data_IF_653334327751
#
_entry.id   IF_653334327751
#
_cell.length_a   1.000
_cell.length_b   1.000
_cell.length_c   1.000
_cell.angle_alpha   90.00
_cell.angle_beta   90.00
_cell.angle_gamma   90.00
#
_symmetry.space_group_name_H-M   'P 1'
#
loop_
_entity.id
_entity.type
_entity.pdbx_description
1 polymer ?
#
# COMPACT_ATOMS: atom_id res chain seq x y z
N UNK A 1 -2.88 16.22 -14.24
CA UNK A 1 -2.68 14.86 -12.90
C UNK A 1 -1.12 14.28 -13.20
N UNK A 2 -0.79 14.32 -11.97
CA UNK A 2 0.81 13.94 -11.90
C UNK A 2 0.95 12.42 -10.91
N UNK A 3 1.70 11.61 -10.57
CA UNK A 3 1.34 10.64 -9.04
C UNK A 3 2.88 11.21 -8.65
N UNK A 4 2.33 11.63 -7.31
CA UNK A 4 3.54 12.41 -6.30
C UNK A 4 3.78 12.14 -4.97
N UNK A 5 4.59 12.14 -4.26
CA UNK A 5 4.99 11.52 -3.17
C UNK A 5 4.20 12.85 -2.10
N UNK A 6 3.70 12.48 -0.89
CA UNK A 6 3.58 13.57 -0.32
C UNK A 6 3.09 13.23 1.54
N UNK A 7 3.30 13.93 2.15
CA UNK A 7 3.24 13.73 3.62
C UNK A 7 1.63 13.99 4.08
N UNK A 8 1.17 13.80 5.61
CA UNK A 8 -0.35 14.15 5.90
C UNK A 8 0.13 15.38 6.01
N UNK A 9 -1.24 16.11 6.32
CA UNK A 9 -1.08 17.38 6.98
C UNK A 9 -2.14 17.16 8.27
N UNK A 10 -1.53 17.92 9.31
CA UNK A 10 -2.62 17.26 10.21
C UNK A 10 -2.57 16.03 10.65
N UNK A 11 -2.41 15.00 10.50
CA UNK A 11 -3.07 13.91 10.51
C UNK A 11 -3.88 13.55 9.00
N UNK A 12 -3.99 14.59 8.14
CA UNK A 12 -5.14 14.25 7.05
C UNK A 12 -4.49 14.27 5.60
N UNK A 13 -5.27 13.68 4.66
CA UNK A 13 -4.52 14.64 3.27
C UNK A 13 -4.65 15.32 2.87
N UNK A 14 -3.67 16.23 2.18
CA UNK A 14 -3.90 17.02 1.94
C UNK A 14 -5.02 17.54 0.65
N UNK A 15 -5.48 18.89 0.54
CA UNK A 15 -6.55 18.90 -0.10
C UNK A 15 -5.99 19.26 -1.74
N UNK A 16 -4.74 19.35 -1.92
CA UNK A 16 -4.16 19.01 -3.36
C UNK A 16 -4.27 17.96 -3.88
N UNK A 17 -4.49 16.77 -2.91
CA UNK A 17 -4.51 15.22 -3.46
C UNK A 17 -5.84 14.61 -3.93
N UNK A 18 -6.37 14.28 -5.07
CA UNK A 18 -7.38 14.24 -5.95
C UNK A 18 -7.99 12.94 -5.58
N UNK A 19 -7.14 12.17 -5.20
CA UNK A 19 -7.73 10.63 -4.86
C UNK A 19 -7.80 10.32 -3.65
N UNK A 20 -7.40 10.76 -2.28
CA UNK A 20 -7.56 10.59 -1.17
C UNK A 20 -6.07 9.37 -0.64
N UNK A 21 -5.33 9.58 -1.57
CA UNK A 21 -4.08 8.93 -1.36
C UNK A 21 -3.79 7.69 -0.84
N UNK A 22 -3.37 6.79 -1.27
CA UNK A 22 -3.11 5.45 -0.70
C UNK A 22 -1.28 4.88 -1.09
N UNK A 23 -1.42 3.99 0.07
CA UNK A 23 -0.09 3.35 0.19
C UNK A 23 1.06 4.12 0.46
N UNK A 24 1.13 3.93 2.35
CA UNK A 24 1.97 4.78 3.42
C UNK A 24 2.86 3.62 3.17
N UNK A 25 4.11 4.43 3.01
CA UNK A 25 5.66 3.75 3.31
C UNK A 25 5.91 4.10 4.47
N UNK A 26 5.73 2.77 5.17
CA UNK A 26 6.17 2.79 7.14
C UNK A 26 7.98 3.04 7.58
N UNK A 27 8.63 3.26 6.05
CA UNK A 27 10.14 3.46 6.57
C UNK A 27 10.02 5.02 6.80
N UNK A 28 9.38 6.29 6.05
CA UNK A 28 9.37 7.52 5.94
C UNK A 28 8.05 8.41 5.80
N UNK A 29 6.92 7.17 5.97
CA UNK A 29 5.77 7.72 6.28
C UNK A 29 5.05 8.93 5.21
N UNK A 30 5.66 8.55 3.80
CA UNK A 30 5.18 8.89 2.69
C UNK A 30 4.14 8.25 2.24
N UNK A 31 3.19 8.69 1.10
CA UNK A 31 2.12 8.56 0.72
C UNK A 31 2.46 8.83 -0.84
N UNK A 32 1.59 8.21 -1.79
CA UNK A 32 1.28 8.48 -2.94
C UNK A 32 -0.04 8.76 -3.50
N UNK A 33 -0.15 9.87 -4.18
CA UNK A 33 -1.49 10.69 -4.68
C UNK A 33 -1.51 11.26 -6.10
N UNK A 34 -2.63 11.20 -6.69
CA UNK A 34 -2.74 12.05 -7.62
C UNK A 34 -2.83 13.69 -7.19
N UNK A 35 -2.15 14.47 -8.01
CA UNK A 35 -1.90 16.17 -7.79
C UNK A 35 -1.57 16.49 -8.97
N UNK A 36 -2.20 18.19 -9.33
CA UNK A 36 -1.65 18.85 -10.42
C UNK A 36 -0.27 19.60 -9.84
N UNK A 37 0.28 19.67 -8.90
CA UNK A 37 1.50 20.08 -8.18
C UNK A 37 1.87 19.30 -7.55
N UNK A 38 3.57 19.67 -7.26
CA UNK A 38 4.54 19.03 -6.51
C UNK A 38 5.26 18.22 -7.42
N UNK A 39 6.53 17.57 -7.13
CA UNK A 39 7.34 16.64 -7.58
C UNK A 39 6.90 15.57 -8.47
N UNK A 40 6.89 15.36 -9.67
CA UNK A 40 6.71 13.82 -10.34
C UNK A 40 7.13 13.29 -10.15
N UNK A 41 6.58 11.72 -9.61
CA UNK A 41 7.61 10.43 -10.00
C UNK A 41 7.14 9.55 -11.51
N UNK A 42 8.26 8.98 -12.09
CA UNK A 42 7.59 8.67 -13.20
C UNK A 42 7.64 7.50 -13.00
N UNK A 43 6.84 6.34 -13.75
CA UNK A 43 6.68 5.13 -13.63
C UNK A 43 7.18 4.09 -13.09
N UNK A 44 8.55 4.09 -13.26
CA UNK A 44 9.40 3.81 -12.75
C UNK A 44 9.93 3.75 -11.35
N UNK A 45 9.82 5.00 -11.25
CA UNK A 45 9.82 5.15 -9.23
C UNK A 45 9.04 4.93 -8.48
N UNK A 46 8.15 5.02 -8.92
CA UNK A 46 6.42 4.83 -8.58
C UNK A 46 6.55 3.14 -8.44
N UNK A 47 6.93 2.36 -9.60
CA UNK A 47 7.16 0.93 -9.26
C UNK A 47 8.43 0.50 -8.55
N UNK A 48 9.30 0.52 -8.48
CA UNK A 48 10.40 0.60 -7.92
C UNK A 48 10.06 0.40 -6.52
N UNK A 49 9.50 1.85 -5.69
CA UNK A 49 9.10 2.29 -4.45
C UNK A 49 7.72 1.44 -4.18
N UNK A 50 6.92 0.99 -4.95
CA UNK A 50 6.04 0.03 -4.77
C UNK A 50 6.77 -2.02 -4.33
N UNK A 51 7.34 -1.86 -5.39
CA UNK A 51 8.25 -3.35 -4.80
C UNK A 51 9.09 -3.51 -4.02
N UNK A 52 9.98 -2.11 -3.72
CA UNK A 52 10.10 -2.18 -2.38
C UNK A 52 9.54 -2.19 -0.98
N UNK A 53 8.42 -1.36 -0.77
CA UNK A 53 7.88 -1.85 0.07
C UNK A 53 7.04 -2.59 0.56
N UNK A 54 6.63 -3.13 -1.06
CA UNK A 54 5.89 -4.91 -0.99
C UNK A 54 7.10 -6.24 -0.24
N UNK A 55 8.44 -5.80 -0.42
CA UNK A 55 9.41 -6.42 -0.50
C UNK A 55 9.69 -6.40 0.88
N UNK A 56 9.75 -5.26 2.04
CA UNK A 56 9.63 -4.98 3.30
C UNK A 56 9.05 -5.45 3.57
N UNK A 57 7.91 -4.99 3.74
CA UNK A 57 6.40 -4.99 4.15
C UNK A 57 5.37 -6.03 3.17
N UNK A 58 5.63 -7.06 2.89
CA UNK A 58 4.34 -8.20 2.95
C UNK A 58 3.13 -7.46 2.90
N UNK A 59 2.49 -8.02 2.27
CA UNK A 59 0.91 -7.78 2.18
C UNK A 59 0.82 -9.21 3.11
N UNK A 60 -0.01 -8.70 4.50
CA UNK A 60 -0.66 -9.50 5.02
C UNK A 60 -1.78 -10.29 4.73
N UNK A 61 -2.52 -10.93 4.19
CA UNK A 61 -3.63 -11.73 4.20
C UNK A 61 -4.23 -11.51 5.56
N UNK A 62 -5.43 -10.74 5.66
CA UNK A 62 -5.82 -10.52 6.99
C UNK A 62 -6.73 -12.29 6.83
N UNK A 63 -6.04 -12.79 7.95
CA UNK A 63 -6.69 -14.28 8.30
C UNK A 63 -7.38 -13.68 9.73
N UNK A 64 -8.92 -13.47 9.29
CA UNK A 64 -9.83 -13.02 9.91
C UNK A 64 -10.91 -11.93 10.15
N UNK A 65 -11.79 -11.23 9.28
CA UNK A 65 -12.97 -10.81 9.04
C UNK A 65 -13.96 -11.88 8.90
N UNK A 66 -14.25 -12.76 10.02
CA UNK A 66 -15.03 -13.54 9.69
C UNK A 66 -15.02 -14.76 9.61
N UNK A 67 -13.70 -15.70 10.27
CA UNK A 67 -13.83 -17.04 10.21
C UNK A 67 -14.98 -16.98 11.80
N UNK A 68 -16.21 -17.93 11.25
CA UNK A 68 -17.10 -18.81 12.04
C UNK A 68 -15.71 -20.07 12.56
N UNK A 69 -15.53 -19.79 13.50
CA UNK A 69 -14.46 -21.16 14.06
C UNK A 69 -15.58 -22.36 14.02
N UNK A 70 -16.48 -22.87 12.81
CA UNK A 70 -17.04 -24.19 13.10
C UNK A 70 -16.86 -24.55 11.48
N UNK A 71 -16.00 -25.68 11.41
CA UNK A 71 -15.49 -26.32 10.04
C UNK A 71 -15.25 -26.31 9.51
N UNK A 72 -13.67 -25.58 9.01
CA UNK A 72 -13.22 -26.66 7.90
C UNK A 72 -11.80 -27.44 8.32
N UNK A 73 -11.88 -28.57 8.31
CA UNK A 73 -11.06 -29.22 7.71
C UNK A 73 -10.24 -29.25 6.43
N UNK A 74 -9.37 -28.18 6.02
CA UNK A 74 -8.79 -27.86 4.61
C UNK A 74 -7.48 -29.16 4.80
N UNK A 75 -7.13 -30.03 4.16
CA UNK A 75 -5.55 -30.60 4.57
C UNK A 75 -4.87 -29.99 4.03
N UNK A 76 -3.73 -30.10 5.00
CA UNK A 76 -2.31 -29.58 4.63
C UNK A 76 -1.85 -29.47 3.23
N UNK A 77 -2.13 -28.50 2.21
CA UNK A 77 -0.74 -28.26 1.37
C UNK A 77 0.18 -29.22 1.26
N UNK A 78 0.57 -30.49 1.55
CA UNK A 78 1.66 -30.67 0.97
C UNK A 78 1.48 -30.80 -0.69
N UNK A 79 2.40 -30.62 -1.65
CA UNK A 79 3.86 -30.75 -1.69
C UNK A 79 4.07 -30.12 -2.66
N UNK A 80 5.38 -29.53 -3.28
CA UNK A 80 6.69 -29.80 -4.07
C UNK A 80 8.35 -29.52 -3.43
N UNK A 81 8.81 -31.25 -2.95
CA UNK A 81 10.14 -30.41 -3.61
C UNK A 81 10.37 -32.10 -4.36
#
# INVERSE_FOLDING_TARGET
>A
MKIVKYTLQDGQCPDNISNGGHWINPDDNTMIGFSETGTELTSAEFETRQLGIHSNYPMKKEIGSWIVLEDVNDPVATTNA
#
